data_IF_746863465001
#
_entry.id   IF_746863465001
#
_cell.length_a   1.000
_cell.length_b   1.000
_cell.length_c   1.000
_cell.angle_alpha   90.00
_cell.angle_beta   90.00
_cell.angle_gamma   90.00
#
_symmetry.space_group_name_H-M   'P 1'
#
loop_
_entity.id
_entity.type
_entity.pdbx_description
1 polymer ?
#
# COMPACT_ATOMS: atom_id res chain seq x y z
N UNK A 1 -17.53 29.60 8.73
CA UNK A 1 -17.37 27.93 9.03
C UNK A 1 -17.73 27.76 10.20
N UNK A 2 -18.59 26.33 10.13
CA UNK A 2 -19.09 26.26 11.75
C UNK A 2 -17.72 25.52 12.89
N UNK A 3 -17.04 26.26 13.29
CA UNK A 3 -16.25 25.92 14.47
C UNK A 3 -16.66 24.67 15.24
N UNK A 4 -15.66 23.79 14.72
CA UNK A 4 -16.32 22.42 15.19
C UNK A 4 -15.44 22.50 17.20
N UNK A 5 -16.12 22.25 17.77
CA UNK A 5 -15.86 21.81 19.19
C UNK A 5 -15.73 20.82 19.54
N UNK A 6 -14.27 20.19 19.61
CA UNK A 6 -13.79 19.17 19.80
C UNK A 6 -13.88 18.49 21.77
N UNK A 7 -13.62 19.71 22.55
CA UNK A 7 -14.00 19.24 23.89
C UNK A 7 -15.04 18.45 24.72
N UNK A 8 -15.82 18.01 23.90
CA UNK A 8 -16.77 16.74 24.04
C UNK A 8 -16.09 15.48 23.66
N UNK A 9 -14.83 15.33 23.31
CA UNK A 9 -14.39 14.27 22.84
C UNK A 9 -13.03 14.19 23.57
N UNK A 10 -12.18 14.84 24.66
CA UNK A 10 -11.10 15.10 24.39
C UNK A 10 -10.99 13.33 25.70
N UNK A 11 -11.41 13.11 26.74
CA UNK A 11 -11.65 11.52 26.87
C UNK A 11 -10.76 10.48 26.37
N UNK A 12 -11.51 10.86 24.60
CA UNK A 12 -11.30 9.50 23.67
C UNK A 12 -10.20 9.58 22.89
N UNK A 13 -9.47 10.88 23.18
CA UNK A 13 -7.69 10.80 22.44
C UNK A 13 -7.30 9.86 22.53
N UNK A 14 -7.04 9.58 24.14
CA UNK A 14 -6.08 8.48 24.05
C UNK A 14 -6.10 7.52 24.74
N UNK A 15 -7.34 6.99 24.05
CA UNK A 15 -8.17 5.51 24.54
C UNK A 15 -7.16 4.41 23.77
N UNK A 16 -7.27 3.35 24.08
CA UNK A 16 -6.14 2.48 23.34
C UNK A 16 -7.22 2.46 22.21
N UNK A 17 -7.13 2.07 21.32
CA UNK A 17 -7.50 1.40 19.84
C UNK A 17 -7.80 -0.14 20.16
N UNK A 18 -9.50 0.14 20.01
CA UNK A 18 -10.37 -1.18 20.16
C UNK A 18 -9.62 -2.26 19.11
N UNK A 19 -9.08 -2.67 19.14
CA UNK A 19 -9.29 -4.63 18.67
C UNK A 19 -10.02 -5.61 19.16
N UNK A 20 -11.01 -6.07 17.77
CA UNK A 20 -11.92 -6.76 18.26
C UNK A 20 -11.53 -8.35 18.61
N UNK A 21 -11.66 -8.94 19.56
CA UNK A 21 -11.71 -10.09 19.91
C UNK A 21 -11.88 -11.16 19.23
N UNK A 22 -12.79 -11.33 18.54
CA UNK A 22 -13.56 -12.33 17.35
C UNK A 22 -13.31 -12.12 15.66
N UNK A 23 -12.79 -10.80 15.82
CA UNK A 23 -12.45 -10.32 14.45
C UNK A 23 -11.18 -9.70 14.76
N UNK A 24 -10.02 -10.62 14.22
CA UNK A 24 -8.67 -9.84 13.90
C UNK A 24 -8.74 -9.44 12.88
N UNK A 25 -7.72 -8.47 13.29
CA UNK A 25 -7.48 -7.61 11.81
C UNK A 25 -7.31 -8.10 10.32
N UNK A 26 -7.18 -8.15 9.35
CA UNK A 26 -6.53 -8.42 7.86
C UNK A 26 -5.23 -8.36 7.92
N UNK A 27 -4.44 -9.10 7.64
CA UNK A 27 -2.85 -8.86 7.39
C UNK A 27 -2.38 -8.16 6.50
N UNK A 28 -1.90 -7.02 6.27
CA UNK A 28 -1.09 -6.16 5.24
C UNK A 28 -1.60 -6.62 3.83
N UNK A 29 -0.79 -8.23 3.57
CA UNK A 29 -0.78 -8.94 2.03
C UNK A 29 -2.16 -9.09 1.61
N UNK A 30 -3.19 -9.40 2.51
CA UNK A 30 -4.37 -9.74 2.14
C UNK A 30 -5.32 -9.08 2.05
N UNK A 31 -5.01 -7.42 3.19
CA UNK A 31 -5.66 -6.46 1.77
C UNK A 31 -5.34 -5.71 0.77
N UNK A 32 -4.09 -6.11 0.71
CA UNK A 32 -3.37 -5.39 -0.65
C UNK A 32 -4.05 -6.03 -1.78
N UNK A 33 -4.41 -7.37 -1.61
CA UNK A 33 -5.47 -8.46 -2.59
C UNK A 33 -6.41 -8.18 -2.92
N UNK A 34 -7.18 -7.26 -2.04
CA UNK A 34 -8.53 -6.61 -2.45
C UNK A 34 -8.30 -5.71 -3.46
N UNK A 35 -7.37 -4.77 -3.95
CA UNK A 35 -7.17 -3.70 -4.63
C UNK A 35 -6.04 -4.85 -5.83
N UNK A 36 -6.05 -5.85 -6.32
CA UNK A 36 -5.23 -6.11 -7.20
C UNK A 36 -6.28 -6.75 -8.56
N UNK A 37 -7.15 -5.93 -9.09
CA UNK A 37 -8.48 -6.42 -10.23
C UNK A 37 -7.56 -6.85 -11.77
N UNK A 38 -6.67 -6.35 -11.44
CA UNK A 38 -5.61 -6.51 -12.89
C UNK A 38 -4.83 -8.05 -12.87
N UNK A 39 -4.65 -8.43 -11.36
CA UNK A 39 -3.78 -9.69 -10.81
C UNK A 39 -4.58 -11.12 -11.65
N UNK A 40 -5.74 -11.14 -11.47
CA UNK A 40 -6.99 -12.00 -12.24
C UNK A 40 -6.61 -12.32 -13.41
N UNK A 41 -5.43 -11.23 -14.42
CA UNK A 41 -5.45 -11.41 -15.77
C UNK A 41 -4.11 -12.06 -15.88
N UNK A 42 -4.61 -13.14 -17.08
CA UNK A 42 -3.44 -13.68 -17.67
C UNK A 42 -2.45 -12.97 -18.53
N UNK A 43 -1.05 -13.08 -18.27
CA UNK A 43 0.08 -12.40 -18.46
C UNK A 43 0.20 -10.70 -17.60
N UNK A 44 -0.56 -10.34 -16.84
CA UNK A 44 -0.05 -9.49 -15.32
C UNK A 44 1.02 -9.79 -14.89
N UNK A 45 1.51 -10.59 -14.40
CA UNK A 45 3.13 -11.13 -13.69
C UNK A 45 4.08 -11.12 -14.80
N UNK A 46 3.72 -11.01 -16.00
CA UNK A 46 4.56 -11.39 -17.24
C UNK A 46 5.14 -9.79 -17.36
N UNK A 47 4.22 -8.93 -17.79
CA UNK A 47 4.87 -7.87 -17.97
C UNK A 47 5.04 -7.05 -16.68
N UNK A 48 4.94 -7.21 -15.36
CA UNK A 48 5.73 -6.96 -14.64
C UNK A 48 7.04 -7.15 -14.69
N UNK A 49 7.53 -8.79 -14.88
CA UNK A 49 8.97 -8.62 -14.32
C UNK A 49 9.28 -8.64 -15.92
N UNK A 50 8.84 -7.88 -17.00
CA UNK A 50 9.30 -7.38 -18.12
C UNK A 50 9.75 -5.70 -17.50
N UNK A 51 9.35 -5.13 -17.69
CA UNK A 51 9.60 -3.77 -16.57
C UNK A 51 10.23 -3.86 -15.47
N UNK A 52 9.99 -5.18 -14.63
CA UNK A 52 11.64 -4.86 -13.85
C UNK A 52 12.91 -5.11 -14.37
N UNK A 53 13.03 -5.52 -15.45
CA UNK A 53 14.32 -6.62 -15.95
C UNK A 53 14.48 -4.76 -17.37
N UNK A 54 13.44 -4.06 -17.73
CA UNK A 54 13.82 -3.14 -18.72
C UNK A 54 13.98 -2.11 -17.73
N UNK A 55 13.47 -1.78 -16.56
CA UNK A 55 14.14 -0.48 -15.63
C UNK A 55 15.70 -0.98 -15.00
N UNK A 56 16.04 -2.08 -14.98
CA UNK A 56 17.35 -2.54 -14.71
C UNK A 56 18.39 -2.55 -15.65
N UNK A 57 18.05 -2.57 -16.74
CA UNK A 57 18.66 -2.38 -17.91
C UNK A 57 18.98 -0.70 -18.05
N UNK A 58 18.17 0.12 -17.81
CA UNK A 58 18.16 1.16 -18.15
C UNK A 58 19.03 2.11 -17.25
N UNK A 59 19.03 1.28 -15.92
CA UNK A 59 19.42 1.96 -14.70
C UNK A 59 21.03 1.89 -15.31
N UNK A 60 21.32 0.41 -15.81
CA UNK A 60 22.69 0.10 -16.20
C UNK A 60 23.42 0.62 -17.21
N UNK A 61 22.56 1.18 -18.25
CA UNK A 61 23.36 2.22 -19.47
C UNK A 61 23.28 3.65 -18.58
N UNK A 62 22.36 3.81 -17.30
CA UNK A 62 22.60 5.46 -17.69
C UNK A 62 24.05 5.04 -16.46
N UNK A 63 24.48 4.09 -15.35
CA UNK A 63 25.24 4.60 -14.72
C UNK A 63 26.65 3.92 -16.12
N UNK A 64 26.22 3.50 -17.49
CA UNK A 64 27.75 3.08 -18.36
C UNK A 64 27.94 4.79 -19.07
N UNK A 65 26.92 5.90 -19.06
CA UNK A 65 26.52 6.84 -20.01
C UNK A 65 27.48 8.14 -18.53
N UNK A 66 27.63 8.02 -17.22
CA UNK A 66 28.39 9.08 -16.77
C UNK A 66 30.00 8.65 -16.15
N UNK A 67 30.16 7.55 -16.73
CA UNK A 67 31.80 6.95 -17.20
C UNK A 67 32.51 7.63 -18.30
#
# INVERSE_FOLDING_TARGET
>A
MKEIDFSKYEDMLDMPHPVSKNHPQMARRDRAAQFAPFAALTGHQEVIRQMERDHVSEDMERETFYE
#
